data_IF_599163801572
#
_entry.id   IF_599163801572
#
_cell.length_a   1.000
_cell.length_b   1.000
_cell.length_c   1.000
_cell.angle_alpha   90.00
_cell.angle_beta   90.00
_cell.angle_gamma   90.00
#
_symmetry.space_group_name_H-M   'P 1'
#
loop_
_entity.id
_entity.type
_entity.pdbx_description
1 polymer ?
#
# COMPACT_ATOMS: atom_id res chain seq x y z
N UNK A 1 -8.86 -1.66 -14.43
CA UNK A 1 -9.17 -2.50 -12.86
C UNK A 1 -8.46 -0.97 -11.83
N UNK A 2 -9.43 -0.91 -10.97
CA UNK A 2 -8.85 0.13 -9.56
C UNK A 2 -8.01 -1.08 -8.56
N UNK A 3 -7.16 -0.02 -8.28
CA UNK A 3 -5.87 -1.22 -7.40
C UNK A 3 -6.03 -0.10 -6.18
N UNK A 4 -5.84 -0.30 -5.26
CA UNK A 4 -6.00 0.61 -3.86
C UNK A 4 -4.67 0.07 -3.02
N UNK A 5 -4.23 0.61 -3.01
CA UNK A 5 -3.01 1.06 -2.52
C UNK A 5 -2.11 2.10 -1.08
N UNK A 6 -0.98 1.27 -0.25
CA UNK A 6 -0.85 1.95 0.78
C UNK A 6 0.70 1.67 1.16
N UNK A 7 1.78 2.32 1.39
CA UNK A 7 3.03 2.18 1.73
C UNK A 7 3.38 2.57 2.99
N UNK A 8 4.27 1.56 3.44
CA UNK A 8 5.02 2.39 5.13
C UNK A 8 6.43 2.70 4.30
N UNK A 9 7.11 3.73 4.94
CA UNK A 9 8.08 4.39 4.56
C UNK A 9 8.77 4.95 6.12
N UNK A 10 10.17 5.31 5.69
CA UNK A 10 10.93 5.22 6.96
C UNK A 10 11.27 6.60 7.86
N UNK A 11 10.30 7.68 6.98
CA UNK A 11 9.67 9.17 7.47
C UNK A 11 9.40 9.59 6.40
N UNK A 12 8.61 11.19 7.04
CA UNK A 12 8.15 11.85 6.27
C UNK A 12 9.05 13.18 5.59
N UNK A 13 9.65 12.55 4.85
CA UNK A 13 11.11 13.59 4.35
C UNK A 13 11.46 13.02 2.94
N UNK A 14 12.29 14.17 2.13
CA UNK A 14 12.38 13.45 1.00
C UNK A 14 13.47 11.99 0.71
N UNK A 15 14.21 12.02 1.77
CA UNK A 15 15.43 10.80 1.73
C UNK A 15 14.59 9.17 2.12
N UNK A 16 13.48 9.20 2.47
CA UNK A 16 12.56 8.21 3.02
C UNK A 16 12.82 7.46 2.29
N UNK A 17 12.71 6.01 2.47
CA UNK A 17 12.73 4.85 1.92
C UNK A 17 11.62 3.73 1.87
N UNK A 18 11.11 2.87 1.30
CA UNK A 18 9.92 1.71 1.36
C UNK A 18 10.08 1.03 2.40
N UNK A 19 9.37 0.53 3.40
CA UNK A 19 9.37 -0.16 4.41
C UNK A 19 8.93 -1.69 3.77
N UNK A 20 7.71 -1.36 3.46
CA UNK A 20 6.42 -2.54 2.86
C UNK A 20 5.68 -1.46 1.92
N UNK A 21 4.96 -2.19 0.98
CA UNK A 21 3.87 -1.99 -0.08
C UNK A 21 2.77 -2.58 -0.28
N UNK A 22 1.45 -2.71 0.22
CA UNK A 22 0.48 -3.40 -0.06
C UNK A 22 -0.74 -2.67 -1.24
N UNK A 23 -1.25 -3.81 -2.12
CA UNK A 23 -1.71 -3.76 -3.13
C UNK A 23 -3.31 -4.59 -2.93
N UNK A 24 -4.33 -3.93 -3.50
CA UNK A 24 -5.48 -4.92 -3.46
C UNK A 24 -6.55 -4.56 -4.41
N UNK A 25 -6.64 -5.43 -5.40
CA UNK A 25 -7.07 -4.87 -6.96
C UNK A 25 -8.81 -5.04 -6.39
N UNK A 26 -9.50 -4.63 -7.13
CA UNK A 26 -11.56 -4.66 -7.21
C UNK A 26 -12.04 -6.04 -6.78
N UNK A 27 -10.78 -6.66 -7.78
CA UNK A 27 -11.31 -8.44 -7.85
C UNK A 27 -10.80 -9.48 -6.59
N UNK A 28 -10.26 -8.62 -5.60
CA UNK A 28 -9.54 -9.33 -4.98
C UNK A 28 -8.51 -10.22 -4.82
N UNK A 29 -8.06 -9.51 -6.15
CA UNK A 29 -6.13 -9.68 -5.80
C UNK A 29 -5.20 -9.30 -5.19
N UNK A 30 -3.95 -9.95 -4.13
CA UNK A 30 -3.36 -9.10 -3.60
C UNK A 30 -2.05 -9.13 -3.77
N UNK A 31 -1.32 -8.00 -3.42
CA UNK A 31 -0.24 -7.84 -3.44
C UNK A 31 0.22 -7.55 -2.06
N UNK A 32 2.02 -8.14 -1.52
CA UNK A 32 1.99 -7.25 -0.63
C UNK A 32 3.51 -7.61 -0.30
N UNK A 33 4.49 -6.35 -0.06
CA UNK A 33 5.93 -6.84 -0.15
C UNK A 33 6.82 -6.32 0.44
N UNK A 34 7.65 -6.47 1.47
CA UNK A 34 8.49 -6.02 2.46
C UNK A 34 9.74 -5.76 1.60
N UNK A 35 10.49 -4.54 2.27
CA UNK A 35 12.08 -4.14 1.71
C UNK A 35 12.74 -4.85 2.30
N UNK A 36 13.68 -5.30 2.18
CA UNK A 36 14.70 -5.65 3.03
C UNK A 36 15.88 -4.48 2.77
N UNK A 37 16.30 -3.70 2.14
CA UNK A 37 17.04 -2.43 1.66
C UNK A 37 16.78 -1.13 2.33
N UNK A 38 15.57 -0.94 3.01
CA UNK A 38 15.30 0.08 2.95
C UNK A 38 16.59 0.83 4.01
N UNK A 39 16.37 1.87 4.56
CA UNK A 39 17.86 2.36 5.55
C UNK A 39 17.15 2.39 6.90
N UNK A 40 17.86 1.23 7.56
CA UNK A 40 17.69 1.06 8.91
C UNK A 40 18.24 2.10 10.05
N UNK A 41 19.35 3.29 9.28
CA UNK A 41 19.68 4.05 9.79
C UNK A 41 18.51 5.08 10.60
N UNK A 42 17.33 5.04 9.46
CA UNK A 42 16.10 6.13 9.85
C UNK A 42 15.12 5.69 10.76
N UNK A 43 15.21 4.54 11.45
CA UNK A 43 14.15 3.90 12.13
C UNK A 43 14.39 4.27 13.44
N UNK A 44 13.24 5.13 13.76
CA UNK A 44 13.41 5.67 15.33
C UNK A 44 11.90 4.44 16.48
N UNK A 45 12.28 4.49 17.35
CA UNK A 45 11.43 3.94 18.71
C UNK A 45 9.84 3.44 17.94
N UNK A 46 9.30 4.92 17.31
CA UNK A 46 7.77 4.70 16.92
C UNK A 46 7.69 3.83 15.94
N UNK A 47 8.85 4.19 14.66
CA UNK A 47 8.30 3.00 13.70
C UNK A 47 9.12 1.69 13.75
N UNK A 48 9.71 1.11 14.88
CA UNK A 48 9.70 0.11 15.16
C UNK A 48 8.46 -0.43 15.74
N UNK A 49 8.36 0.14 16.76
CA UNK A 49 6.78 -0.14 17.32
C UNK A 49 5.73 -0.37 16.62
N UNK A 50 5.49 0.32 15.73
CA UNK A 50 4.56 0.67 14.99
C UNK A 50 4.58 0.14 13.35
N UNK A 51 5.22 0.68 12.89
CA UNK A 51 5.57 -0.03 11.66
C UNK A 51 6.19 -1.49 11.67
N UNK A 52 7.34 -1.84 11.87
CA UNK A 52 8.40 -2.79 11.66
C UNK A 52 7.62 -3.76 12.78
N UNK A 53 7.27 -3.65 13.95
CA UNK A 53 6.41 -4.78 14.51
C UNK A 53 5.41 -5.43 13.91
N UNK A 54 4.67 -4.46 12.61
CA UNK A 54 3.42 -5.00 11.81
C UNK A 54 3.41 -5.39 10.83
N UNK A 55 5.15 -5.83 10.19
CA UNK A 55 5.07 -6.33 8.94
C UNK A 55 4.92 -8.32 9.15
N UNK A 56 4.91 -8.89 7.91
CA UNK A 56 4.81 -10.44 7.96
C UNK A 56 6.00 -10.73 8.36
N UNK A 57 7.44 -10.27 7.78
CA UNK A 57 8.85 -10.63 7.75
C UNK A 57 9.93 -9.73 8.42
N UNK A 58 9.72 -8.74 8.64
CA UNK A 58 11.00 -7.70 9.02
C UNK A 58 10.61 -7.88 10.79
N UNK A 59 9.15 -7.98 11.10
CA UNK A 59 8.97 -7.74 12.77
C UNK A 59 9.38 -8.90 12.82
N UNK A 60 10.52 -10.24 12.42
CA UNK A 60 10.86 -11.31 13.04
C UNK A 60 9.64 -12.27 13.95
N UNK A 61 8.55 -12.16 13.84
CA UNK A 61 7.29 -12.37 14.07
C UNK A 61 7.28 -13.84 13.44
N UNK A 62 7.36 -15.31 13.81
CA UNK A 62 7.52 -16.18 12.85
C UNK A 62 5.68 -16.42 12.82
N UNK A 63 4.85 -15.54 12.15
CA UNK A 63 3.35 -15.79 11.89
C UNK A 63 3.71 -16.79 10.29
N UNK A 64 3.37 -17.88 10.74
CA UNK A 64 3.24 -18.96 8.92
C UNK A 64 2.35 -18.61 8.37
N UNK A 65 2.45 -17.45 7.92
CA UNK A 65 1.78 -16.82 6.61
C UNK A 65 3.07 -16.63 5.40
N UNK A 66 2.93 -17.35 4.70
CA UNK A 66 3.11 -17.15 3.34
C UNK A 66 4.26 -16.66 2.85
N UNK A 67 4.39 -17.74 1.72
CA UNK A 67 5.10 -17.76 0.47
C UNK A 67 4.01 -18.59 0.08
N UNK A 68 2.64 -17.55 -0.48
CA UNK A 68 1.69 -17.92 -1.19
C UNK A 68 1.52 -16.90 -2.61
N UNK A 69 2.56 -17.53 -3.03
CA UNK A 69 2.19 -17.45 -4.95
C UNK A 69 1.07 -17.97 -6.00
N UNK A 70 0.16 -17.92 -4.86
CA UNK A 70 -1.37 -17.81 -5.23
C UNK A 70 -1.77 -17.26 -5.81
N UNK A 71 -2.27 -17.28 -7.69
CA UNK A 71 -2.90 -16.59 -8.23
C UNK A 71 -3.53 -15.37 -8.10
N UNK A 72 -3.80 -15.00 -6.76
CA UNK A 72 -4.78 -13.78 -6.08
C UNK A 72 -4.11 -13.21 -5.06
N UNK A 73 -3.29 -13.58 -4.76
CA UNK A 73 -2.38 -13.09 -3.40
C UNK A 73 -0.64 -13.55 -3.31
N UNK A 74 0.26 -12.52 -3.71
CA UNK A 74 1.10 -12.19 -3.30
C UNK A 74 1.68 -11.71 -2.37
N UNK A 75 2.87 -12.14 -1.49
CA UNK A 75 3.00 -11.92 -0.44
C UNK A 75 4.80 -12.40 -0.58
N UNK A 76 5.78 -11.34 -0.17
CA UNK A 76 7.37 -11.78 -0.74
C UNK A 76 8.10 -10.45 0.56
N UNK A 77 9.50 -10.72 0.78
CA UNK A 77 10.57 -10.04 1.29
C UNK A 77 11.88 -10.02 0.37
N UNK A 78 12.75 -9.16 -0.05
CA UNK A 78 13.37 -9.11 -1.12
C UNK A 78 13.76 -7.49 -1.10
N UNK A 79 15.01 -7.11 -2.38
CA UNK A 79 15.52 -6.01 -2.04
C UNK A 79 15.01 -5.37 -3.37
N UNK A 80 14.49 -3.98 -3.17
CA UNK A 80 14.25 -2.93 -4.22
C UNK A 80 14.02 -3.81 -5.60
N UNK A 81 14.93 -4.25 -6.54
CA UNK A 81 14.86 -4.54 -7.45
C UNK A 81 14.17 -5.98 -7.75
N UNK A 82 13.78 -6.89 -7.12
CA UNK A 82 13.22 -7.59 -6.67
C UNK A 82 11.71 -7.63 -7.01
N UNK A 83 11.51 -6.75 -5.64
CA UNK A 83 10.31 -6.66 -5.23
C UNK A 83 9.35 -5.92 -6.17
N UNK A 84 10.47 -5.21 -7.12
CA UNK A 84 9.92 -4.15 -8.38
C UNK A 84 9.58 -4.75 -9.12
N UNK A 85 10.11 -5.99 -10.10
CA UNK A 85 10.13 -6.88 -10.66
C UNK A 85 8.78 -7.73 -10.38
N UNK A 86 8.71 -8.12 -9.47
CA UNK A 86 7.40 -9.21 -8.64
C UNK A 86 6.15 -8.44 -9.13
N UNK A 87 6.24 -7.45 -8.43
CA UNK A 87 5.53 -6.27 -8.82
C UNK A 87 5.01 -5.36 -9.92
N UNK A 88 5.75 -5.78 -10.96
CA UNK A 88 5.66 -5.92 -12.33
C UNK A 88 4.78 -6.38 -13.38
N UNK A 89 5.21 -7.75 -12.67
CA UNK A 89 4.78 -9.16 -13.17
C UNK A 89 3.20 -8.99 -13.21
N UNK A 90 2.53 -8.55 -11.71
CA UNK A 90 1.57 -8.68 -10.87
C UNK A 90 0.24 -8.09 -11.44
N UNK A 91 1.15 -6.89 -11.78
CA UNK A 91 -0.01 -5.22 -12.21
C UNK A 91 0.19 -5.76 -13.81
N UNK A 92 0.62 -6.31 -14.65
CA UNK A 92 0.83 -6.88 -15.74
C UNK A 92 -0.39 -7.69 -16.24
N UNK A 93 -1.11 -8.56 -15.25
CA UNK A 93 -2.43 -9.33 -15.71
C UNK A 93 -3.57 -8.60 -15.15
N UNK A 94 -3.15 -7.14 -15.75
CA UNK A 94 -4.32 -6.18 -15.84
C UNK A 94 -4.32 -5.36 -17.08
N UNK A 95 -5.45 -4.74 -17.91
CA UNK A 95 -5.16 -4.41 -19.00
C UNK A 95 -4.81 -2.97 -19.02
N UNK A 96 -6.15 -2.26 -17.87
CA UNK A 96 -5.13 -0.67 -17.76
C UNK A 96 -5.57 -0.90 -16.03
N UNK A 97 -5.12 -0.24 -15.16
CA UNK A 97 -4.66 0.17 -13.68
C UNK A 97 -4.59 1.77 -13.35
N UNK A 98 -5.98 1.87 -12.45
CA UNK A 98 -6.00 2.98 -11.55
C UNK A 98 -5.59 2.75 -10.34
N UNK A 99 -4.70 3.52 -9.80
CA UNK A 99 -4.06 3.28 -8.54
C UNK A 99 -4.68 4.92 -7.64
N UNK A 100 -5.25 3.90 -6.58
CA UNK A 100 -6.31 4.69 -5.27
C UNK A 100 -5.57 4.33 -4.40
N UNK A 101 -5.21 6.05 -3.79
CA UNK A 101 -4.95 5.70 -1.84
C UNK A 101 -5.89 6.71 -1.11
N UNK A 102 -5.35 6.87 -0.15
CA UNK A 102 -5.19 7.97 0.96
C UNK A 102 -4.10 8.61 0.90
N UNK A 103 -3.97 10.22 1.36
CA UNK A 103 -2.88 10.97 1.31
C UNK A 103 -1.66 10.68 0.68
N UNK A 104 -1.69 10.50 -0.72
CA UNK A 104 -1.21 10.33 -1.90
C UNK A 104 0.44 11.11 -2.32
N UNK A 105 0.77 12.26 -1.19
CA UNK A 105 2.03 12.56 -1.66
C UNK A 105 3.05 12.27 -1.81
N UNK A 106 3.08 11.11 -0.66
CA UNK A 106 4.40 10.06 -0.59
C UNK A 106 4.32 8.78 -1.49
N UNK A 107 3.10 8.04 -1.04
CA UNK A 107 2.55 6.83 -1.60
C UNK A 107 3.05 6.89 -2.80
N UNK A 108 2.77 7.73 -3.95
CA UNK A 108 2.83 7.63 -5.45
C UNK A 108 4.41 8.05 -5.55
N UNK A 109 4.65 9.29 -4.72
CA UNK A 109 6.58 9.06 -5.25
C UNK A 109 7.23 7.99 -4.71
N UNK A 110 6.93 7.42 -3.67
CA UNK A 110 8.09 6.16 -3.57
C UNK A 110 7.48 5.11 -4.34
N UNK A 111 6.07 4.94 -5.23
CA UNK A 111 5.63 3.98 -6.13
C UNK A 111 6.27 4.13 -7.60
N UNK A 112 6.69 5.22 -7.78
CA UNK A 112 7.08 6.08 -8.74
C UNK A 112 8.93 5.93 -8.78
N UNK A 113 9.26 5.97 -7.59
CA UNK A 113 10.80 5.57 -7.24
C UNK A 113 11.30 3.69 -7.29
N UNK A 114 10.15 3.77 -7.13
CA UNK A 114 10.84 1.92 -7.57
C UNK A 114 10.85 1.97 -9.22
N UNK A 115 10.50 2.63 -10.16
CA UNK A 115 11.22 2.40 -11.46
C UNK A 115 12.06 3.89 -11.71
N UNK A 116 12.34 4.46 -10.90
CA UNK A 116 13.79 5.70 -10.38
C UNK A 116 12.65 6.77 -11.75
N UNK A 117 11.91 6.90 -12.25
CA UNK A 117 11.27 7.73 -12.77
C UNK A 117 9.65 7.33 -12.91
N UNK A 118 9.09 8.42 -12.34
CA UNK A 118 7.02 8.37 -13.35
C UNK A 118 7.26 7.95 -14.97
N UNK A 119 7.84 8.21 -15.17
CA UNK A 119 7.62 7.90 -16.83
C UNK A 119 7.77 6.71 -17.13
N UNK A 120 8.47 5.96 -16.52
CA UNK A 120 9.17 4.27 -16.21
C UNK A 120 8.11 3.37 -15.55
N UNK A 121 7.24 4.03 -14.96
CA UNK A 121 5.71 2.94 -14.42
C UNK A 121 5.31 2.40 -15.49
N UNK A 122 5.25 1.00 -15.48
CA UNK A 122 4.63 0.09 -16.29
C UNK A 122 3.17 0.91 -16.79
N UNK A 123 3.36 0.54 -18.24
CA UNK A 123 2.57 1.14 -19.70
C UNK A 123 1.19 1.10 -19.41
N UNK A 124 0.71 -0.03 -18.70
CA UNK A 124 -0.95 -0.48 -18.07
C UNK A 124 -0.86 0.35 -17.09
N UNK A 125 -0.41 0.98 -16.22
CA UNK A 125 -0.84 1.91 -15.20
C UNK A 125 -0.76 3.55 -15.66
N UNK A 126 -2.04 3.95 -15.31
CA UNK A 126 -2.77 5.18 -15.45
C UNK A 126 -2.07 6.23 -14.40
N UNK A 127 -1.09 7.20 -14.82
CA UNK A 127 0.06 8.14 -14.34
C UNK A 127 -0.88 8.73 -14.00
N UNK A 128 -1.95 9.21 -13.42
CA UNK A 128 -2.88 9.98 -12.62
C UNK A 128 -3.07 9.46 -11.05
N UNK A 129 -2.73 9.19 -10.34
CA UNK A 129 -3.80 8.25 -9.21
C UNK A 129 -4.27 9.40 -8.77
N UNK A 130 -5.96 8.24 -7.80
CA UNK A 130 -6.57 9.10 -7.23
C UNK A 130 -6.54 8.65 -5.85
N UNK A 131 -6.92 10.05 -5.39
CA UNK A 131 -7.09 10.29 -3.76
C UNK A 131 -8.62 9.69 -3.38
N UNK A 132 -8.71 9.11 -2.14
CA UNK A 132 -10.36 8.95 -1.67
C UNK A 132 -10.37 10.14 -0.78
N UNK A 133 -9.53 10.56 0.35
CA UNK A 133 -9.60 11.85 0.79
C UNK A 133 -10.26 12.51 0.38
N UNK A 134 -9.75 13.39 -1.57
CA UNK A 134 -10.76 13.76 -2.12
C UNK A 134 -12.27 13.49 -2.22
N UNK A 135 -12.64 12.43 -2.08
CA UNK A 135 -14.32 11.68 -2.19
C UNK A 135 -14.41 12.27 -0.93
N UNK A 136 -13.97 11.62 -0.24
CA UNK A 136 -14.40 12.44 1.56
C UNK A 136 -15.28 13.84 1.60
N UNK A 137 -13.93 15.03 0.96
CA UNK A 137 -14.21 15.88 1.14
C UNK A 137 -15.48 16.43 0.35
N UNK A 138 -15.38 15.89 -1.12
CA UNK A 138 -16.76 16.37 -1.73
C UNK A 138 -17.94 15.94 -1.21
N UNK A 139 -17.92 14.70 -0.72
CA UNK A 139 -19.45 14.13 0.16
C UNK A 139 -19.29 14.90 1.65
N UNK A 140 -18.59 16.14 1.77
CA UNK A 140 -18.98 16.78 2.88
C UNK A 140 -18.81 15.72 4.14
N UNK A 141 -17.83 14.92 4.04
CA UNK A 141 -17.04 13.85 5.18
C UNK A 141 -15.83 14.64 5.33
N UNK A 142 -15.33 14.30 7.00
CA UNK A 142 -14.21 14.65 7.22
C UNK A 142 -13.23 14.25 6.77
N UNK A 143 -12.10 14.83 5.97
CA UNK A 143 -10.94 13.45 5.32
C UNK A 143 -10.20 12.72 6.52
N UNK A 144 -10.11 13.58 7.72
CA UNK A 144 -9.39 12.67 8.55
C UNK A 144 -10.19 11.99 9.14
N UNK A 145 -11.58 11.84 9.08
CA UNK A 145 -11.66 10.70 10.14
C UNK A 145 -11.17 9.53 10.06
N UNK A 146 -11.66 8.48 10.74
CA UNK A 146 -10.77 7.28 11.20
C UNK A 146 -11.20 6.09 10.58
N UNK A 147 -10.82 5.97 9.37
CA UNK A 147 -11.07 5.26 8.08
C UNK A 147 -11.62 3.73 8.59
N UNK A 148 -10.90 3.29 9.94
CA UNK A 148 -11.21 1.82 10.27
C UNK A 148 -12.97 2.09 10.63
N UNK A 149 -12.77 2.99 11.47
CA UNK A 149 -14.25 3.03 12.37
C UNK A 149 -14.98 3.40 11.03
N UNK A 150 -14.93 4.23 10.13
CA UNK A 150 -15.94 4.60 9.26
C UNK A 150 -16.56 3.34 8.35
N UNK A 151 -15.49 2.55 7.88
CA UNK A 151 -15.98 1.20 7.43
C UNK A 151 -16.32 -0.02 8.59
N UNK A 152 -16.14 0.42 9.74
CA UNK A 152 -16.84 -0.63 10.61
C UNK A 152 -15.63 -1.38 10.81
N UNK A 153 -14.49 -1.25 10.26
CA UNK A 153 -13.06 -2.29 10.38
C UNK A 153 -12.48 -2.38 11.65
N UNK A 154 -12.93 -3.22 12.59
CA UNK A 154 -12.20 -2.58 14.44
C UNK A 154 -10.88 -3.96 14.32
N UNK A 155 -9.55 -3.40 13.98
CA UNK A 155 -8.92 -4.46 14.64
C UNK A 155 -7.48 -3.50 15.02
N UNK A 156 -7.32 -2.94 15.64
CA UNK A 156 -6.29 -1.85 15.78
C UNK A 156 -4.91 -2.88 16.04
N UNK A 157 -4.67 -4.29 15.61
CA UNK A 157 -3.56 -4.86 15.87
C UNK A 157 -2.78 -4.97 14.07
N UNK A 158 -3.58 -4.99 13.39
CA UNK A 158 -2.77 -4.61 12.12
C UNK A 158 -2.22 -3.21 11.23
N UNK A 159 -3.00 -1.75 11.95
CA UNK A 159 -2.36 -0.92 12.07
C UNK A 159 -1.21 -0.89 11.14
N UNK A 160 -1.09 0.46 10.28
CA UNK A 160 0.65 0.39 9.61
C UNK A 160 1.18 -1.11 9.48
N UNK A 161 -0.24 -2.39 8.51
CA UNK A 161 0.81 -2.77 7.62
C UNK A 161 0.12 -2.67 6.27
N UNK A 162 0.95 -1.75 5.70
CA UNK A 162 0.49 -1.47 3.94
C UNK A 162 -0.93 -2.32 3.30
N UNK A 163 -0.70 -3.15 3.14
CA UNK A 163 -1.99 -4.09 2.73
C UNK A 163 -3.50 -4.59 3.74
N UNK A 164 -3.16 -4.12 5.01
CA UNK A 164 -4.13 -3.91 6.03
C UNK A 164 -4.75 -2.70 5.48
N UNK A 165 -4.14 -1.99 5.72
CA UNK A 165 -4.50 -0.50 4.85
C UNK A 165 -4.96 0.06 3.50
N UNK A 166 -4.31 -0.89 2.65
CA UNK A 166 -4.88 -0.47 1.74
C UNK A 166 -6.32 -1.81 1.49
N UNK A 167 -6.76 -2.42 2.24
CA UNK A 167 -8.15 -3.16 2.46
C UNK A 167 -8.92 -1.82 2.80
N UNK A 168 -8.61 -0.96 3.92
CA UNK A 168 -9.39 -0.01 4.53
C UNK A 168 -9.60 1.11 3.49
N UNK A 169 -8.41 1.59 2.95
CA UNK A 169 -8.94 2.53 2.02
C UNK A 169 -9.86 1.79 0.54
N UNK A 170 -9.71 0.62 0.23
CA UNK A 170 -10.45 -0.08 -0.47
C UNK A 170 -12.02 -0.11 -0.12
N UNK A 171 -12.33 -0.63 1.27
CA UNK A 171 -13.74 -0.43 1.63
C UNK A 171 -13.92 0.78 1.97
N UNK A 172 -13.41 2.15 2.27
CA UNK A 172 -13.31 3.03 2.41
C UNK A 172 -14.27 3.80 1.15
N UNK A 173 -13.59 3.55 -0.25
CA UNK A 173 -13.92 3.61 -1.17
C UNK A 173 -15.40 3.32 -1.71
N UNK A 174 -15.83 1.95 -1.51
CA UNK A 174 -16.71 1.24 -1.80
C UNK A 174 -18.07 1.85 -0.95
N UNK A 175 -17.43 2.29 0.06
CA UNK A 175 -18.65 2.82 0.90
C UNK A 175 -19.39 3.98 0.34
N UNK A 176 -17.81 5.14 0.15
CA UNK A 176 -18.24 6.59 -0.53
C UNK A 176 -19.03 6.48 -1.97
N UNK A 177 -18.93 5.14 -2.69
CA UNK A 177 -19.26 4.95 -3.63
C UNK A 177 -20.77 4.22 -3.84
N UNK A 178 -21.30 3.97 -2.78
CA UNK A 178 -22.50 3.14 -2.11
C UNK A 178 -23.67 4.01 -1.63
N UNK A 179 -23.27 5.63 -1.10
CA UNK A 179 -24.05 6.40 -0.74
C UNK A 179 -23.77 7.29 -1.37
N UNK A 180 -25.07 7.09 -2.03
CA UNK A 180 -25.91 8.15 -3.19
C UNK A 180 -26.10 9.58 -1.94
#
# INVERSE_FOLDING_TARGET
MKVFFDTEFTGLHQNTTLISIGLIADDGKTFYAEFADYDKSQIDDWLQDNVIANTYFLSGKENGIFSSTSLKSYCHVGATPGVRADLQDWLAQFETVELWSDCLAYDFVLFNQLWGHAFNIPKNVYYIPFDICTIFRIKDIDPDINREEFVGMTTGAEKHNALWDARVIKACYEKLESTN
#
